data_IF_963016604140
#
_entry.id   IF_963016604140
#
_cell.length_a   1.000
_cell.length_b   1.000
_cell.length_c   1.000
_cell.angle_alpha   90.00
_cell.angle_beta   90.00
_cell.angle_gamma   90.00
#
_symmetry.space_group_name_H-M   'P 1'
#
loop_
_entity.id
_entity.type
_entity.pdbx_description
1 polymer ?
#
# COMPACT_ATOMS: atom_id res chain seq x y z
N UNK A 1 -5.75 -14.14 17.41
CA UNK A 1 -5.39 -14.50 16.28
C UNK A 1 -4.49 -13.72 15.61
N UNK A 2 -3.24 -14.14 15.09
CA UNK A 2 -2.23 -13.38 15.30
C UNK A 2 -1.84 -12.57 14.24
N UNK A 3 -1.77 -11.50 14.48
CA UNK A 3 -1.89 -10.23 13.21
C UNK A 3 -0.97 -10.68 12.18
N UNK A 4 -0.65 -11.20 11.00
CA UNK A 4 0.13 -11.74 10.12
C UNK A 4 0.30 -10.10 9.86
N UNK A 5 1.28 -9.85 10.04
CA UNK A 5 2.55 -8.36 9.06
C UNK A 5 2.52 -8.65 8.03
N UNK A 6 2.20 -8.23 6.76
CA UNK A 6 2.33 -8.37 5.50
C UNK A 6 3.91 -7.93 5.65
N UNK A 7 4.70 -9.18 5.73
CA UNK A 7 5.88 -9.46 5.23
C UNK A 7 5.73 -9.21 3.74
N UNK A 8 6.46 -8.49 3.50
CA UNK A 8 7.13 -7.94 1.72
C UNK A 8 7.56 -9.13 1.07
N UNK A 9 6.75 -10.11 0.23
CA UNK A 9 7.11 -10.93 -0.50
C UNK A 9 8.56 -10.82 -1.37
N UNK A 10 9.55 -11.77 -1.69
CA UNK A 10 11.14 -12.12 -1.70
C UNK A 10 11.04 -10.73 -2.86
N UNK A 11 10.16 -10.96 -4.29
CA UNK A 11 9.72 -9.69 -5.06
C UNK A 11 10.11 -8.96 -4.73
N UNK A 12 9.24 -8.52 -3.86
CA UNK A 12 8.92 -7.14 -3.23
C UNK A 12 10.04 -6.50 -2.61
N UNK A 13 10.69 -7.46 -1.60
CA UNK A 13 11.90 -6.85 -1.08
C UNK A 13 13.07 -6.48 -2.32
N UNK A 14 12.91 -7.23 -3.21
CA UNK A 14 14.05 -7.55 -4.70
C UNK A 14 13.57 -5.79 -5.22
N UNK A 15 12.23 -5.70 -5.27
CA UNK A 15 11.93 -4.30 -6.39
C UNK A 15 12.22 -2.81 -5.20
N UNK A 16 12.33 -3.26 -3.85
CA UNK A 16 12.22 -2.29 -2.69
C UNK A 16 13.96 -1.85 -2.94
N UNK A 17 15.14 -2.85 -2.79
CA UNK A 17 16.28 -2.70 -2.81
C UNK A 17 16.46 -2.17 -4.02
N UNK A 18 16.37 -2.09 -5.10
CA UNK A 18 16.44 -1.22 -6.13
C UNK A 18 15.92 0.15 -6.25
N UNK A 19 14.96 0.00 -5.48
CA UNK A 19 14.61 2.03 -5.25
C UNK A 19 15.84 2.31 -4.34
N UNK A 20 16.29 3.46 -4.88
CA UNK A 20 16.90 5.11 -3.94
C UNK A 20 16.53 5.09 -2.51
N UNK A 21 17.48 5.24 -1.46
CA UNK A 21 16.87 4.90 0.06
C UNK A 21 16.19 6.34 0.06
N UNK A 22 16.16 7.35 -0.68
CA UNK A 22 14.97 8.45 -0.85
C UNK A 22 13.45 7.84 -1.87
N UNK A 23 13.40 7.11 -2.35
CA UNK A 23 12.14 6.30 -2.70
C UNK A 23 12.10 5.54 -1.68
N UNK A 24 12.84 4.67 -1.37
CA UNK A 24 12.15 3.61 -0.17
C UNK A 24 11.46 4.25 0.79
N UNK A 25 11.99 5.59 1.67
CA UNK A 25 11.27 6.39 2.64
C UNK A 25 10.01 6.70 1.96
N UNK A 26 9.85 6.91 0.79
CA UNK A 26 8.78 7.53 0.40
C UNK A 26 7.65 6.72 0.35
N UNK A 27 8.38 5.73 -0.27
CA UNK A 27 7.21 4.22 -0.22
C UNK A 27 6.39 4.06 0.94
N UNK A 28 7.01 3.63 1.83
CA UNK A 28 7.43 3.22 3.48
C UNK A 28 6.19 4.59 3.69
N UNK A 29 6.63 5.79 3.54
CA UNK A 29 5.81 6.96 4.05
C UNK A 29 4.23 6.26 3.52
N UNK A 30 3.93 6.18 2.78
CA UNK A 30 2.88 5.60 1.47
C UNK A 30 1.88 4.34 2.37
N UNK A 31 2.56 3.48 2.89
CA UNK A 31 2.20 2.16 3.04
C UNK A 31 2.02 2.29 4.43
N UNK A 32 2.32 3.49 5.11
CA UNK A 32 2.14 3.97 6.74
C UNK A 32 0.54 4.85 6.47
N UNK A 33 0.11 5.22 5.57
CA UNK A 33 -1.23 6.12 5.34
C UNK A 33 -1.09 7.38 4.85
N UNK A 34 0.00 8.08 4.78
CA UNK A 34 0.41 9.15 4.69
C UNK A 34 0.11 9.68 3.67
N UNK A 35 -0.17 10.98 2.80
CA UNK A 35 -0.25 11.51 1.29
C UNK A 35 0.59 11.63 0.70
N UNK A 36 1.14 11.39 -0.28
CA UNK A 36 2.43 11.92 -1.11
C UNK A 36 2.95 13.01 -1.15
N UNK A 37 2.54 13.90 -0.71
CA UNK A 37 3.17 15.18 -0.24
C UNK A 37 3.75 14.90 1.01
N UNK A 38 2.97 14.01 1.77
CA UNK A 38 4.09 13.89 3.24
C UNK A 38 4.83 12.56 3.31
N UNK A 39 4.68 11.84 2.93
CA UNK A 39 5.30 10.89 2.11
C UNK A 39 7.04 11.45 1.66
N UNK A 40 6.54 12.73 0.75
CA UNK A 40 7.83 13.57 -0.02
C UNK A 40 8.95 13.97 1.25
N UNK A 41 7.94 14.85 2.17
CA UNK A 41 9.00 15.61 2.97
C UNK A 41 8.90 14.70 3.91
N UNK A 42 8.36 13.20 4.25
CA UNK A 42 8.89 12.54 5.34
C UNK A 42 10.15 11.61 4.80
N UNK A 43 10.25 11.63 3.26
CA UNK A 43 11.65 10.98 2.91
C UNK A 43 12.76 11.97 2.91
N UNK A 44 12.51 13.20 3.38
CA UNK A 44 13.65 14.14 2.87
C UNK A 44 14.21 14.63 1.74
N UNK A 45 13.25 14.83 0.94
CA UNK A 45 13.24 15.26 -0.38
C UNK A 45 13.39 16.90 -0.03
N UNK A 46 14.03 17.76 -0.99
CA UNK A 46 14.06 19.25 -0.39
C UNK A 46 13.43 19.70 -1.14
N UNK A 47 12.13 20.00 -0.63
CA UNK A 47 10.91 21.11 -1.40
C UNK A 47 10.90 22.18 -1.01
N UNK A 48 11.04 23.68 -1.59
CA UNK A 48 10.66 24.49 -1.55
C UNK A 48 9.64 25.44 -1.35
N UNK A 49 8.44 24.37 -1.90
CA UNK A 49 7.04 24.85 -1.72
C UNK A 49 6.47 23.36 -1.75
N UNK A 50 5.30 23.81 -1.28
CA UNK A 50 4.25 22.55 -1.28
C UNK A 50 3.39 22.33 -2.71
N UNK A 51 3.56 22.99 -3.30
CA UNK A 51 2.98 23.10 -4.63
C UNK A 51 3.91 21.94 -5.49
N UNK A 52 5.46 22.11 -5.31
CA UNK A 52 6.83 21.66 -6.07
C UNK A 52 6.59 20.52 -5.19
N UNK A 53 6.60 20.25 -4.01
CA UNK A 53 6.42 19.14 -3.41
C UNK A 53 5.46 17.88 -4.23
N UNK A 54 4.07 18.73 -3.95
CA UNK A 54 3.18 17.81 -4.57
C UNK A 54 3.57 17.33 -6.07
N UNK A 55 4.16 18.23 -6.95
CA UNK A 55 4.43 17.91 -8.34
C UNK A 55 5.35 16.87 -8.11
N UNK A 56 6.45 17.02 -8.07
CA UNK A 56 7.84 16.11 -7.91
C UNK A 56 7.33 15.22 -7.09
N UNK A 57 6.41 14.66 -5.68
CA UNK A 57 5.99 13.30 -5.43
C UNK A 57 4.90 12.87 -6.37
N UNK A 58 4.03 13.23 -7.36
CA UNK A 58 3.37 12.75 -8.64
C UNK A 58 4.47 12.28 -9.81
N UNK A 59 5.20 13.10 -9.37
CA UNK A 59 6.80 12.27 -10.27
C UNK A 59 7.57 11.03 -10.55
N UNK A 60 7.18 11.10 -8.47
CA UNK A 60 8.18 9.98 -8.27
C UNK A 60 6.72 8.79 -8.03
N UNK A 61 5.75 8.80 -7.56
CA UNK A 61 4.72 8.00 -8.49
C UNK A 61 4.92 7.34 -9.77
N UNK A 62 4.99 8.14 -11.04
CA UNK A 62 4.45 7.48 -11.86
C UNK A 62 5.93 7.11 -12.23
N UNK A 63 6.84 7.06 -11.50
CA UNK A 63 8.43 6.73 -12.00
C UNK A 63 8.23 4.51 -12.02
N UNK A 64 8.23 3.96 -13.23
CA UNK A 64 8.19 2.77 -12.96
C UNK A 64 8.48 1.44 -11.71
N UNK A 65 9.67 1.94 -11.67
CA UNK A 65 10.07 0.68 -10.38
C UNK A 65 9.36 1.07 -9.37
N UNK A 66 8.91 2.42 -8.55
CA UNK A 66 8.04 2.87 -7.88
C UNK A 66 6.68 2.11 -7.96
N UNK A 67 6.07 2.81 -8.51
CA UNK A 67 4.96 2.19 -9.64
C UNK A 67 4.98 0.91 -9.36
N UNK A 68 5.95 -0.03 -9.74
CA UNK A 68 6.12 -1.64 -9.85
C UNK A 68 5.96 -2.31 -8.56
N UNK A 69 6.63 -1.66 -7.35
CA UNK A 69 6.67 -1.80 -6.10
C UNK A 69 5.19 -1.73 -5.48
N UNK A 70 4.61 -0.40 -5.66
CA UNK A 70 3.58 -0.14 -5.59
C UNK A 70 2.39 -1.14 -5.34
N UNK A 71 1.92 -1.36 -7.12
CA UNK A 71 1.15 -2.53 -7.39
C UNK A 71 1.56 -3.97 -7.01
N UNK A 72 3.10 -4.22 -7.04
CA UNK A 72 2.86 -5.66 -6.41
C UNK A 72 2.30 -5.56 -4.69
N UNK A 73 2.78 -4.72 -4.34
CA UNK A 73 1.96 -4.62 -2.46
C UNK A 73 1.18 -4.59 -2.73
N UNK A 74 0.26 -3.95 -3.68
CA UNK A 74 -1.25 -3.64 -3.65
C UNK A 74 -1.96 -4.76 -4.42
N UNK A 75 -1.58 -5.66 -5.07
CA UNK A 75 -1.94 -6.94 -5.75
C UNK A 75 -2.06 -8.39 -4.50
N UNK A 76 -0.71 -7.67 -3.55
CA UNK A 76 -0.78 -9.04 -2.75
C UNK A 76 -1.53 -8.55 -1.49
N UNK A 77 -1.74 -7.24 -1.09
CA UNK A 77 -2.61 -6.86 0.14
C UNK A 77 -4.29 -7.21 -0.50
N UNK A 78 -4.57 -6.86 -1.54
CA UNK A 78 -5.49 -7.38 -2.76
C UNK A 78 -5.89 -8.69 -2.64
N UNK A 79 -5.25 -9.38 -2.84
CA UNK A 79 -5.18 -11.23 -2.93
C UNK A 79 -5.55 -11.22 -0.90
N UNK A 80 -4.60 -10.66 -0.20
CA UNK A 80 -5.30 -11.16 1.28
C UNK A 80 -6.61 -10.33 1.69
N UNK A 81 -6.89 -9.48 1.10
CA UNK A 81 -8.29 -8.55 1.47
C UNK A 81 -9.77 -9.45 1.25
N UNK A 82 -9.04 -9.96 -0.29
CA UNK A 82 -10.05 -10.90 -1.22
C UNK A 82 -10.25 -12.17 -0.69
N UNK A 83 -9.37 -12.55 0.21
CA UNK A 83 -9.73 -14.17 0.77
C UNK A 83 -10.66 -13.31 2.16
N UNK A 84 -10.40 -12.23 2.45
CA UNK A 84 -11.13 -11.75 3.46
C UNK A 84 -13.16 -11.21 3.41
N UNK A 85 -13.02 -11.03 2.00
CA UNK A 85 -14.12 -10.44 1.04
C UNK A 85 -14.91 -11.97 1.09
N UNK A 86 -14.38 -13.03 0.43
CA UNK A 86 -15.04 -13.91 0.74
C UNK A 86 -15.27 -14.53 1.93
N UNK A 87 -14.78 -14.44 3.14
CA UNK A 87 -15.36 -14.74 4.20
C UNK A 87 -16.14 -13.83 5.07
N UNK A 88 -15.97 -12.18 4.60
CA UNK A 88 -16.87 -11.25 4.79
C UNK A 88 -18.64 -12.08 4.10
N UNK A 89 -18.51 -12.22 3.05
CA UNK A 89 -19.66 -12.35 2.05
C UNK A 89 -20.09 -14.16 2.61
N UNK A 90 -19.47 -15.02 3.39
CA UNK A 90 -20.03 -16.24 3.78
C UNK A 90 -20.27 -15.88 4.73
N UNK A 91 -19.83 -14.78 5.72
CA UNK A 91 -20.46 -14.47 7.10
C UNK A 91 -22.15 -13.54 6.70
N UNK A 92 -21.93 -12.83 5.99
CA UNK A 92 -23.38 -12.15 5.37
C UNK A 92 -23.86 -13.67 4.92
N UNK A 93 -23.96 -14.31 4.00
CA UNK A 93 -24.73 -14.93 3.59
C UNK A 93 -25.13 -16.38 4.49
N UNK A 94 -23.98 -16.29 5.92
CA UNK A 94 -24.70 -17.76 6.93
C UNK A 94 -25.53 -16.44 7.69
N UNK A 95 -25.42 -15.22 7.86
CA UNK A 95 -26.85 -14.94 8.84
C UNK A 95 -28.00 -14.19 8.18
N UNK A 96 -28.08 -14.28 6.70
CA UNK A 96 -28.89 -14.42 6.01
C UNK A 96 -30.03 -15.61 5.70
N UNK A 97 -29.07 -16.75 5.91
CA UNK A 97 -30.27 -18.00 6.48
C UNK A 97 -30.26 -18.24 8.02
N UNK A 98 -29.67 -17.75 8.72
CA UNK A 98 -30.30 -17.61 10.06
C UNK A 98 -31.46 -16.74 10.34
N UNK A 99 -31.59 -16.21 9.61
CA UNK A 99 -32.78 -14.70 9.61
C UNK A 99 -33.71 -15.41 9.24
N UNK A 100 -33.90 -16.68 8.53
CA UNK A 100 -35.12 -17.48 8.19
C UNK A 100 -35.87 -18.56 8.92
N UNK A 101 -35.51 -18.11 10.31
CA UNK A 101 -36.04 -19.65 11.25
C UNK A 101 -36.73 -18.20 12.19
N UNK A 102 -38.21 -17.66 12.23
CA UNK A 102 -39.05 -16.81 13.12
C UNK A 102 -40.64 -17.94 12.83
#
# INVERSE_FOLDING_TARGET
MAQKKPTLTDEQKVLFDALTKLQQKFVLGILKGLNQTDAYKQAGYKAKTEETARSCASEILTNPNVKSFLDSVNETAISSDIMTREEALERLSSIGRSSQKW
#
